data_IF_683453941403
#
_entry.id   IF_683453941403
#
_cell.length_a   1.000
_cell.length_b   1.000
_cell.length_c   1.000
_cell.angle_alpha   90.00
_cell.angle_beta   90.00
_cell.angle_gamma   90.00
#
_symmetry.space_group_name_H-M   'P 1'
#
loop_
_entity.id
_entity.type
_entity.pdbx_description
1 polymer ?
#
# COMPACT_ATOMS: atom_id res chain seq x y z
N UNK A 1 -5.31 13.33 2.55
CA UNK A 1 -5.95 12.87 3.42
C UNK A 1 -7.09 12.77 2.03
N UNK A 2 -7.73 11.64 1.72
CA UNK A 2 -9.15 11.95 0.17
C UNK A 2 -10.08 12.68 0.53
N UNK A 3 -10.23 13.63 -0.57
CA UNK A 3 -10.96 14.32 -1.07
C UNK A 3 -12.39 14.29 -0.98
N UNK A 4 -13.43 14.59 -0.87
CA UNK A 4 -14.66 14.18 -0.68
C UNK A 4 -14.63 14.28 -2.44
N UNK A 5 -14.66 14.03 -3.86
CA UNK A 5 -14.62 14.29 -5.22
C UNK A 5 -14.07 13.04 -5.56
N UNK A 6 -13.16 12.39 -4.47
CA UNK A 6 -12.31 10.99 -4.84
C UNK A 6 -13.30 9.87 -3.91
N UNK A 7 -14.16 10.26 -3.61
CA UNK A 7 -15.11 9.10 -3.03
C UNK A 7 -15.99 8.82 -4.02
N UNK A 8 -16.58 7.32 -4.36
CA UNK A 8 -17.22 6.23 -5.06
C UNK A 8 -16.64 6.43 -6.67
N UNK A 9 -15.38 6.61 -6.64
CA UNK A 9 -14.77 6.45 -7.76
C UNK A 9 -13.19 5.40 -7.54
N UNK A 10 -12.49 4.90 -8.20
CA UNK A 10 -11.62 3.76 -8.60
C UNK A 10 -10.43 4.91 -7.63
N UNK A 11 -9.64 4.56 -7.14
CA UNK A 11 -8.62 5.44 -6.84
C UNK A 11 -7.42 5.24 -7.61
N UNK A 12 -6.64 6.50 -7.63
CA UNK A 12 -5.47 6.84 -8.75
C UNK A 12 -5.11 5.75 -9.03
N UNK A 13 -4.76 5.75 -10.72
CA UNK A 13 -3.96 4.19 -10.96
C UNK A 13 -2.45 4.67 -10.36
N UNK A 14 -1.52 5.96 -10.35
CA UNK A 14 -0.08 5.37 -10.11
C UNK A 14 -0.42 4.94 -8.68
N UNK A 15 -1.74 6.06 -7.69
CA UNK A 15 -2.14 4.88 -6.72
C UNK A 15 -1.52 3.35 -5.95
N UNK A 16 -2.81 3.20 -7.14
CA UNK A 16 -2.44 1.92 -7.19
C UNK A 16 -1.14 0.64 -7.17
N UNK A 17 -0.73 1.45 -8.33
CA UNK A 17 1.08 0.38 -8.89
C UNK A 17 1.95 0.74 -7.67
N UNK A 18 1.85 2.18 -7.06
CA UNK A 18 2.76 1.90 -5.92
C UNK A 18 2.33 1.46 -4.87
N UNK A 19 1.30 1.38 -4.66
CA UNK A 19 0.53 -0.04 -3.09
C UNK A 19 0.86 -1.14 -3.39
N UNK A 20 0.53 -1.84 -4.70
CA UNK A 20 0.86 -2.91 -5.19
C UNK A 20 2.12 -3.65 -5.12
N UNK A 21 2.81 -2.33 -6.13
CA UNK A 21 4.38 -2.25 -5.43
C UNK A 21 4.93 -3.21 -4.26
N UNK A 22 4.56 -2.23 -3.35
CA UNK A 22 5.12 -1.42 -2.30
C UNK A 22 4.53 -2.48 -0.74
N UNK A 23 3.51 -3.35 -0.87
CA UNK A 23 2.67 -3.97 -0.03
C UNK A 23 2.74 -5.44 -0.57
N UNK A 24 2.23 -6.36 0.85
CA UNK A 24 2.16 -8.06 0.59
C UNK A 24 0.78 -8.06 1.34
N UNK A 25 0.37 -9.18 1.06
CA UNK A 25 -0.60 -9.67 1.70
C UNK A 25 -0.55 -9.80 2.88
N UNK A 26 0.57 -9.84 3.93
CA UNK A 26 0.28 -10.06 5.29
C UNK A 26 -0.23 -8.30 5.52
N UNK A 27 0.59 -8.15 4.99
CA UNK A 27 0.06 -5.95 5.23
C UNK A 27 -1.23 -5.42 4.57
N UNK A 28 -2.14 -6.60 3.80
CA UNK A 28 -3.52 -6.28 3.69
C UNK A 28 -4.09 -7.08 5.05
N UNK A 29 -3.56 -8.17 5.58
CA UNK A 29 -4.31 -8.95 6.49
C UNK A 29 -4.03 -8.07 7.78
N UNK A 30 -2.93 -7.20 8.14
CA UNK A 30 -3.04 -6.51 9.11
C UNK A 30 -3.64 -4.98 8.97
N UNK A 31 -3.86 -4.27 8.01
CA UNK A 31 -4.89 -3.34 7.87
C UNK A 31 -6.34 -3.87 7.73
N UNK A 32 -6.55 -5.29 7.43
CA UNK A 32 -7.96 -5.58 7.69
C UNK A 32 -8.30 -5.87 9.12
N UNK A 33 -7.28 -6.42 9.96
CA UNK A 33 -7.74 -6.73 11.58
C UNK A 33 -7.70 -5.42 12.36
N UNK A 34 -7.12 -4.12 11.93
CA UNK A 34 -7.17 -3.24 12.93
C UNK A 34 -8.11 -1.86 11.99
N UNK A 35 -8.62 -2.16 10.83
CA UNK A 35 -9.38 -1.49 10.30
C UNK A 35 -10.64 -1.51 10.21
N UNK A 36 -11.27 -2.95 10.66
CA UNK A 36 -12.31 -4.00 10.22
C UNK A 36 -12.86 -3.83 8.95
N UNK A 37 -11.52 -3.93 8.19
CA UNK A 37 -12.07 -3.84 6.21
C UNK A 37 -12.13 -5.32 5.78
N UNK A 38 -12.41 -5.56 5.42
CA UNK A 38 -12.42 -6.99 4.79
C UNK A 38 -11.12 -7.12 4.48
N UNK A 39 -10.15 -7.99 4.36
CA UNK A 39 -9.10 -8.11 2.82
C UNK A 39 -9.41 -8.09 1.58
N UNK A 40 -10.68 -8.69 1.23
CA UNK A 40 -11.11 -8.81 0.14
C UNK A 40 -11.31 -7.60 -0.74
N UNK A 41 -11.83 -6.70 0.55
CA UNK A 41 -12.44 -5.19 0.13
C UNK A 41 -11.32 -4.45 0.04
N UNK A 42 -10.24 -4.31 0.62
CA UNK A 42 -8.90 -3.81 0.84
C UNK A 42 -8.55 -4.12 -1.04
N UNK A 43 -8.27 -5.45 -0.97
CA UNK A 43 -7.41 -5.78 -2.31
C UNK A 43 -8.36 -5.64 -3.77
N UNK A 44 -10.10 -5.30 -3.66
CA UNK A 44 -10.64 -4.95 -4.37
C UNK A 44 -10.50 -3.18 -5.10
N UNK A 45 -10.25 -2.28 -3.96
CA UNK A 45 -10.18 -1.05 -3.99
C UNK A 45 -8.98 -0.77 -4.39
N UNK A 46 -7.25 -0.99 -4.03
CA UNK A 46 -6.20 -1.58 -4.30
C UNK A 46 -6.04 -1.89 -5.98
N UNK A 47 -6.71 -3.03 -6.31
CA UNK A 47 -6.80 -3.55 -7.82
C UNK A 47 -7.62 -2.31 -8.39
N UNK A 48 -8.29 -1.44 -8.06
CA UNK A 48 -9.65 -0.58 -8.97
C UNK A 48 -10.42 -1.20 -9.30
N UNK A 49 -10.64 -2.73 -8.74
CA UNK A 49 -12.57 -3.37 -8.91
C UNK A 49 -13.57 -2.76 -8.03
N UNK A 50 -13.13 -2.07 -7.23
CA UNK A 50 -14.14 -1.64 -6.21
C UNK A 50 -13.70 -0.17 -6.37
N UNK A 51 -14.74 0.71 -6.02
CA UNK A 51 -14.42 2.21 -5.80
C UNK A 51 -14.11 2.33 -4.18
N UNK A 52 -13.35 3.59 -4.37
CA UNK A 52 -12.74 3.99 -2.88
C UNK A 52 -14.48 5.08 -2.24
N UNK A 53 -14.52 4.23 -0.94
CA UNK A 53 -15.55 4.82 -0.02
C UNK A 53 -15.13 5.09 1.41
N UNK A 54 -16.22 5.91 1.85
CA UNK A 54 -15.73 6.93 3.18
C UNK A 54 -15.15 5.31 4.27
N UNK A 55 -15.89 4.36 4.34
CA UNK A 55 -15.58 2.55 4.98
C UNK A 55 -14.22 2.70 4.80
N UNK A 56 -13.88 2.29 3.72
CA UNK A 56 -12.64 1.75 3.09
C UNK A 56 -11.95 2.34 2.94
N UNK A 57 -11.97 4.06 2.82
CA UNK A 57 -10.45 4.98 2.84
C UNK A 57 -9.43 4.72 3.74
N UNK A 58 -10.53 4.55 5.14
CA UNK A 58 -9.52 4.10 6.15
C UNK A 58 -8.00 3.11 6.00
N UNK A 59 -8.97 1.81 5.58
CA UNK A 59 -7.96 0.97 5.25
C UNK A 59 -6.97 1.29 4.43
N UNK A 60 -7.31 2.11 2.91
CA UNK A 60 -6.36 2.33 2.13
C UNK A 60 -5.32 3.67 2.46
N UNK A 61 -5.62 4.42 3.55
CA UNK A 61 -4.93 5.52 4.54
C UNK A 61 -3.87 4.92 5.38
N UNK A 62 -4.02 4.09 6.06
CA UNK A 62 -3.25 2.93 6.85
C UNK A 62 -1.73 1.78 5.84
N UNK A 63 -2.57 1.57 4.21
CA UNK A 63 -2.02 1.00 3.58
C UNK A 63 -0.92 1.88 3.53
N UNK A 64 -1.04 3.76 2.46
CA UNK A 64 -0.14 4.57 2.18
C UNK A 64 1.42 3.97 2.67
N UNK A 65 0.61 4.36 4.16
CA UNK A 65 1.82 4.50 5.26
C UNK A 65 2.82 3.34 5.17
N UNK A 66 2.33 1.79 5.17
CA UNK A 66 3.11 0.68 5.36
C UNK A 66 3.66 0.79 4.17
N UNK A 67 3.00 0.73 2.88
CA UNK A 67 3.93 1.67 1.51
C UNK A 67 4.81 2.07 1.38
N UNK A 68 4.66 3.21 2.17
CA UNK A 68 5.91 4.04 2.34
C UNK A 68 7.29 3.37 3.10
N UNK A 69 6.71 2.78 4.14
CA UNK A 69 7.61 1.79 5.38
C UNK A 69 8.35 1.29 4.88
N UNK A 70 7.84 0.22 4.23
CA UNK A 70 8.25 -0.83 3.35
C UNK A 70 9.19 -0.15 2.11
N UNK A 71 8.83 0.69 1.17
CA UNK A 71 10.06 1.35 0.26
C UNK A 71 10.85 1.98 0.97
N UNK A 72 11.14 2.52 2.22
CA UNK A 72 12.21 3.06 2.59
C UNK A 72 13.16 1.83 3.06
N UNK A 73 12.62 1.06 3.77
CA UNK A 73 13.00 -0.72 3.71
C UNK A 73 14.01 -1.05 2.92
N UNK A 74 12.93 -1.71 1.97
CA UNK A 74 13.50 -1.97 0.66
C UNK A 74 15.18 -0.80 0.05
N UNK A 75 14.71 0.31 0.36
CA UNK A 75 16.11 1.14 -0.46
C UNK A 75 17.18 0.96 0.91
N UNK A 76 16.74 1.32 2.08
CA UNK A 76 18.02 0.82 2.82
C UNK A 76 18.51 -0.39 2.50
N UNK A 77 17.85 -1.51 2.55
CA UNK A 77 18.11 -2.99 2.21
C UNK A 77 19.31 -2.83 1.20
N UNK A 78 19.27 -2.58 0.02
CA UNK A 78 19.64 -2.55 -1.37
C UNK A 78 21.04 -1.59 -1.35
N UNK A 79 21.10 -0.26 -0.51
CA UNK A 79 21.94 0.57 0.33
C UNK A 79 23.22 -0.49 0.23
N UNK A 80 22.81 -0.71 1.56
CA UNK A 80 23.42 -2.04 2.16
C UNK A 80 24.46 -3.13 1.63
N UNK A 81 23.37 -4.15 0.59
CA UNK A 81 23.29 -5.29 0.17
C UNK A 81 24.35 -4.24 -1.36
N UNK A 82 24.74 -2.83 -1.64
CA UNK A 82 25.34 -2.54 -2.47
C UNK A 82 26.77 -2.21 -1.75
N UNK A 83 26.68 -1.80 -0.55
CA UNK A 83 28.18 -1.77 0.37
C UNK A 83 28.61 -3.08 0.34
N UNK A 84 28.38 -4.27 0.68
CA UNK A 84 29.03 -5.43 1.09
C UNK A 84 28.88 -5.88 -0.02
N UNK A 85 28.47 -6.11 -1.22
CA UNK A 85 28.89 -6.39 -2.48
C UNK A 85 29.98 -5.71 -3.43
N UNK A 86 30.30 -4.50 -3.20
CA UNK A 86 31.23 -3.84 -3.10
C UNK A 86 32.80 -4.20 -2.77
N UNK A 87 32.51 -4.73 -1.76
CA UNK A 87 33.84 -5.41 -0.93
C UNK A 87 34.17 -6.64 -1.32
N UNK A 88 33.47 -7.13 -2.28
CA UNK A 88 34.00 -8.70 -2.50
C UNK A 88 34.08 -8.17 -4.31
N UNK A 89 33.99 -7.46 -4.94
CA UNK A 89 34.06 -6.54 -6.52
C UNK A 89 35.53 -6.56 -6.37
#
# INVERSE_FOLDING_TARGET
MFDPEEYGKPINERLSIILRRNTTKDDFANVAAITNVSFSTIRDVLYRTNSLTYSNSKAIRELIKIAFDNALARQLQAENDKHFLNKLL
#
